data_IF_440866578404
#
_entry.id   IF_440866578404
#
_cell.length_a   1.000
_cell.length_b   1.000
_cell.length_c   1.000
_cell.angle_alpha   90.00
_cell.angle_beta   90.00
_cell.angle_gamma   90.00
#
_symmetry.space_group_name_H-M   'P 1'
#
loop_
_entity.id
_entity.type
_entity.pdbx_description
1 polymer ?
#
# COMPACT_ATOMS: atom_id res chain seq x y z
N UNK A 1 0.77 11.99 -25.52
CA UNK A 1 0.12 10.80 -25.18
C UNK A 1 -0.84 10.18 -23.78
N UNK A 2 -2.23 10.03 -23.79
CA UNK A 2 -2.79 9.81 -22.76
C UNK A 2 -2.48 9.11 -21.03
N UNK A 3 -2.13 9.27 -20.04
CA UNK A 3 -1.96 8.20 -18.93
C UNK A 3 -3.47 8.28 -17.92
N UNK A 4 -3.48 6.79 -17.60
CA UNK A 4 -5.13 6.74 -16.69
C UNK A 4 -4.68 6.12 -15.62
N UNK A 5 -4.39 6.43 -14.34
CA UNK A 5 -4.46 5.86 -13.24
C UNK A 5 -5.83 5.06 -12.31
N UNK A 6 -5.84 4.11 -12.15
CA UNK A 6 -7.16 3.40 -11.05
C UNK A 6 -6.51 2.82 -9.89
N UNK A 7 -7.43 3.27 -9.07
CA UNK A 7 -7.47 2.24 -7.66
C UNK A 7 -8.49 1.74 -7.10
N UNK A 8 -8.33 0.43 -7.77
CA UNK A 8 -9.23 -0.36 -7.55
C UNK A 8 -9.55 -1.06 -6.53
N UNK A 9 -10.78 -0.71 -6.04
CA UNK A 9 -11.15 -1.83 -4.54
C UNK A 9 -11.76 -2.67 -4.83
N UNK A 10 -11.25 -4.27 -5.13
CA UNK A 10 -11.75 -5.74 -5.38
C UNK A 10 -12.85 -6.10 -4.59
N UNK A 11 -12.35 -6.08 -3.38
CA UNK A 11 -12.85 -6.55 -2.32
C UNK A 11 -13.77 -5.58 -1.32
N UNK A 12 -14.15 -4.29 -1.68
CA UNK A 12 -14.55 -3.02 -0.96
C UNK A 12 -13.65 -2.93 0.55
N UNK A 13 -14.90 -2.70 1.19
CA UNK A 13 -14.31 -2.65 2.72
C UNK A 13 -13.67 -4.52 3.46
N UNK A 14 -14.15 -5.44 2.58
CA UNK A 14 -13.76 -6.55 3.31
C UNK A 14 -12.29 -6.73 3.81
N UNK A 15 -12.06 -7.11 5.04
CA UNK A 15 -10.98 -8.01 5.21
C UNK A 15 -10.60 -8.71 6.35
N UNK A 16 -10.04 -9.47 6.54
CA UNK A 16 -9.36 -10.48 7.22
C UNK A 16 -8.77 -9.93 8.13
N UNK A 17 -8.53 -8.90 8.67
CA UNK A 17 -7.55 -8.17 9.28
C UNK A 17 -8.39 -7.17 10.50
N UNK A 18 -8.42 -6.76 11.42
CA UNK A 18 -8.95 -5.75 12.55
C UNK A 18 -7.96 -4.66 13.30
N UNK A 19 -7.13 -4.26 12.06
CA UNK A 19 -6.20 -3.02 12.70
C UNK A 19 -7.37 -2.02 13.40
N UNK A 20 -6.87 -1.73 14.86
CA UNK A 20 -7.74 -0.52 15.18
C UNK A 20 -7.69 0.72 14.65
N UNK A 21 -6.62 1.39 13.98
CA UNK A 21 -6.29 2.72 13.30
C UNK A 21 -7.11 2.81 11.70
N UNK A 22 -7.73 1.14 11.40
CA UNK A 22 -7.83 1.34 10.22
C UNK A 22 -9.13 2.24 9.27
N UNK A 23 -8.58 3.61 8.32
CA UNK A 23 -9.38 4.56 8.21
C UNK A 23 -10.53 3.65 6.99
N UNK A 24 -10.43 2.54 6.43
CA UNK A 24 -11.28 1.74 5.71
C UNK A 24 -12.31 1.47 6.12
N UNK A 25 -12.37 1.07 7.32
CA UNK A 25 -12.88 0.57 8.35
C UNK A 25 -14.46 1.42 8.92
N UNK A 26 -13.08 2.32 9.06
CA UNK A 26 -14.47 3.95 9.47
C UNK A 26 -15.10 4.14 7.96
N UNK A 27 -14.20 4.40 7.22
CA UNK A 27 -15.10 4.63 6.48
C UNK A 27 -16.18 4.02 5.45
N UNK A 28 -16.23 2.68 5.62
CA UNK A 28 -17.18 2.41 5.54
C UNK A 28 -18.39 1.66 6.69
N UNK A 29 -18.26 2.27 7.86
CA UNK A 29 -19.26 2.77 8.95
C UNK A 29 -19.91 4.02 8.71
N UNK A 30 -19.30 5.09 8.17
CA UNK A 30 -19.78 6.24 7.50
C UNK A 30 -20.40 6.45 6.40
N UNK A 31 -20.53 5.08 5.08
CA UNK A 31 -21.38 5.31 4.26
C UNK A 31 -22.96 4.93 4.33
N UNK A 32 -23.74 5.18 3.68
CA UNK A 32 -25.13 5.52 3.41
C UNK A 32 -25.56 4.10 2.91
N UNK A 33 -24.91 3.36 2.15
CA UNK A 33 -25.27 1.96 1.87
C UNK A 33 -24.45 1.20 2.35
N UNK A 34 -25.15 -0.05 3.06
CA UNK A 34 -24.93 -1.16 3.99
C UNK A 34 -24.49 -2.31 2.98
N UNK A 35 -24.21 -2.25 1.71
CA UNK A 35 -24.30 -3.19 0.98
C UNK A 35 -22.39 -3.31 0.45
N UNK A 36 -21.89 -4.25 0.83
CA UNK A 36 -20.59 -4.19 0.94
C UNK A 36 -20.53 -5.35 -0.20
N UNK A 37 -20.06 -5.41 -1.48
CA UNK A 37 -19.72 -5.98 -2.66
C UNK A 37 -18.54 -6.44 -3.52
N UNK A 38 -18.11 -7.36 -3.30
CA UNK A 38 -17.12 -8.01 -4.36
C UNK A 38 -17.45 -7.01 -5.59
N UNK A 39 -16.41 -6.52 -6.08
CA UNK A 39 -16.36 -6.63 -7.77
C UNK A 39 -16.40 -7.36 -8.20
N UNK A 40 -17.82 -7.46 -9.55
CA UNK A 40 -18.13 -8.52 -10.27
C UNK A 40 -16.95 -8.38 -11.46
N UNK A 41 -16.99 -9.78 -12.05
CA UNK A 41 -16.06 -9.40 -13.63
C UNK A 41 -16.46 -8.96 -14.48
N UNK A 42 -17.71 -8.36 -14.54
CA UNK A 42 -18.69 -7.83 -15.25
C UNK A 42 -18.02 -6.47 -15.26
N UNK A 43 -17.95 -6.15 -13.96
CA UNK A 43 -17.78 -4.65 -13.74
C UNK A 43 -15.91 -4.59 -13.72
N UNK A 44 -15.51 -5.58 -14.04
CA UNK A 44 -13.88 -5.61 -14.08
C UNK A 44 -14.07 -5.49 -15.31
N UNK A 45 -14.38 -5.70 -16.33
CA UNK A 45 -14.26 -6.02 -18.04
C UNK A 45 -14.97 -4.80 -18.18
N UNK A 46 -16.06 -4.23 -18.03
CA UNK A 46 -16.41 -2.81 -18.40
C UNK A 46 -15.29 -2.02 -18.19
N UNK A 47 -15.02 -1.97 -16.97
CA UNK A 47 -13.85 -0.88 -16.66
C UNK A 47 -12.32 -0.73 -17.44
N UNK A 48 -11.95 -2.04 -17.70
CA UNK A 48 -10.93 -2.32 -18.61
C UNK A 48 -11.54 -1.96 -20.09
N UNK A 49 -12.52 -2.38 -20.66
CA UNK A 49 -12.83 -2.09 -22.06
C UNK A 49 -12.84 -0.73 -21.81
N UNK A 50 -13.46 0.38 -21.06
CA UNK A 50 -13.84 1.58 -21.42
C UNK A 50 -12.09 2.68 -21.18
N UNK A 51 -11.84 2.16 -20.42
CA UNK A 51 -10.13 2.25 -20.29
C UNK A 51 -8.94 2.60 -21.74
N UNK A 52 -9.26 1.09 -22.28
CA UNK A 52 -8.53 1.08 -23.16
C UNK A 52 -9.71 1.83 -24.73
N UNK A 53 -10.73 2.14 -24.31
CA UNK A 53 -11.28 2.54 -25.53
C UNK A 53 -10.62 4.52 -25.17
N UNK A 54 -10.56 5.03 -24.35
CA UNK A 54 -9.98 6.09 -23.45
C UNK A 54 -8.34 6.62 -24.17
N UNK A 55 -7.64 5.18 -23.70
CA UNK A 55 -6.13 5.22 -24.24
C UNK A 55 -6.07 5.79 -25.44
N UNK A 56 -4.78 6.51 -25.94
CA UNK A 56 -4.18 6.56 -27.48
C UNK A 56 -3.34 5.31 -27.51
N UNK A 57 -2.60 5.13 -28.59
CA UNK A 57 -1.42 3.84 -28.82
C UNK A 57 -0.64 4.74 -28.20
N UNK A 58 0.27 3.59 -27.44
CA UNK A 58 1.50 3.61 -26.81
C UNK A 58 1.29 4.39 -25.79
N UNK A 59 0.18 4.74 -25.02
CA UNK A 59 -0.43 5.25 -23.71
C UNK A 59 0.06 4.45 -22.53
N UNK A 60 -0.58 4.91 -21.52
CA UNK A 60 0.00 4.46 -20.19
C UNK A 60 -1.10 4.34 -19.38
N UNK A 61 -1.17 3.42 -18.84
CA UNK A 61 -2.35 2.86 -17.41
C UNK A 61 -1.47 1.81 -16.14
N UNK A 62 -2.25 2.35 -15.33
CA UNK A 62 -1.96 1.69 -13.57
C UNK A 62 -2.89 1.37 -13.00
N UNK A 63 -3.08 0.28 -12.84
CA UNK A 63 -4.00 -0.44 -11.99
C UNK A 63 -3.13 -0.75 -10.72
N UNK A 64 -3.82 -0.26 -9.79
CA UNK A 64 -3.24 -0.63 -8.43
C UNK A 64 -4.76 -0.78 -7.30
N UNK A 65 -4.06 -1.68 -6.69
CA UNK A 65 -5.46 -2.62 -5.94
C UNK A 65 -5.26 -2.38 -4.63
N UNK A 66 -6.60 -1.69 -4.11
CA UNK A 66 -6.43 -1.61 -2.84
C UNK A 66 -7.65 -1.78 -1.77
N UNK A 67 -8.31 -1.08 -0.55
CA UNK A 67 -9.41 -1.18 -0.17
C UNK A 67 -9.52 -1.76 1.30
N UNK A 68 -10.55 -2.66 1.38
CA UNK A 68 -10.10 -3.68 2.67
C UNK A 68 -8.87 -4.71 2.24
N UNK A 69 -8.88 -6.06 1.85
CA UNK A 69 -7.62 -6.66 1.38
C UNK A 69 -8.12 -7.37 -0.06
N UNK A 70 -7.62 -6.45 -0.93
CA UNK A 70 -7.83 -7.20 -2.14
C UNK A 70 -7.84 -8.80 -2.46
N UNK A 71 -6.75 -9.15 -2.31
CA UNK A 71 -6.71 -10.47 -1.65
C UNK A 71 -7.71 -11.48 -1.99
N UNK A 72 -8.90 -10.96 -0.71
CA UNK A 72 -9.75 -11.53 -0.87
C UNK A 72 -10.94 -12.08 -2.18
N UNK A 73 -10.82 -10.91 -2.87
CA UNK A 73 -11.60 -10.96 -4.39
C UNK A 73 -11.07 -12.20 -5.03
N UNK A 74 -10.18 -13.20 -4.62
CA UNK A 74 -9.60 -14.56 -4.81
C UNK A 74 -8.63 -14.67 -6.25
N UNK A 75 -7.48 -15.05 -6.68
CA UNK A 75 -6.64 -15.60 -7.27
C UNK A 75 -7.14 -15.24 -9.07
N UNK A 76 -8.80 -16.11 -8.74
CA UNK A 76 -9.28 -16.27 -10.24
C UNK A 76 -10.11 -14.66 -10.58
N UNK A 77 -9.94 -13.98 -9.75
CA UNK A 77 -10.56 -12.25 -10.17
C UNK A 77 -9.40 -12.04 -10.82
N UNK A 78 -7.74 -12.08 -10.42
CA UNK A 78 -6.85 -11.53 -10.71
C UNK A 78 -6.79 -11.91 -12.33
N UNK A 79 -6.48 -13.02 -11.86
CA UNK A 79 -6.28 -13.69 -13.32
C UNK A 79 -7.36 -13.33 -14.71
N UNK A 80 -8.33 -13.22 -14.35
CA UNK A 80 -9.22 -13.02 -14.91
C UNK A 80 -9.38 -11.28 -15.64
N UNK A 81 -8.67 -10.76 -14.68
CA UNK A 81 -8.28 -9.09 -14.89
C UNK A 81 -7.21 -9.03 -15.81
N UNK A 82 -5.79 -9.56 -15.95
CA UNK A 82 -4.72 -9.67 -16.71
C UNK A 82 -4.97 -10.21 -17.72
N UNK A 83 -5.60 -11.33 -17.94
CA UNK A 83 -6.27 -11.51 -19.15
C UNK A 83 -7.02 -10.86 -19.79
N UNK A 84 -7.88 -9.97 -19.36
CA UNK A 84 -9.21 -8.94 -19.82
C UNK A 84 -8.09 -7.68 -20.49
N UNK A 85 -7.64 -7.12 -19.75
CA UNK A 85 -6.52 -6.60 -19.94
C UNK A 85 -5.56 -7.30 -21.16
N UNK A 86 -5.25 -7.93 -21.33
CA UNK A 86 -4.44 -8.63 -22.48
C UNK A 86 -5.57 -8.35 -23.71
N UNK A 87 -6.69 -8.77 -23.93
CA UNK A 87 -7.36 -9.28 -24.38
C UNK A 87 -7.96 -7.29 -25.19
N UNK A 88 -8.15 -6.30 -24.35
CA UNK A 88 -8.59 -5.33 -24.74
C UNK A 88 -7.40 -4.79 -25.27
N UNK A 89 -6.01 -4.60 -24.95
CA UNK A 89 -4.90 -3.82 -25.03
C UNK A 89 -4.30 -4.26 -26.76
N UNK A 90 -5.16 -3.65 -27.62
CA UNK A 90 -4.56 -3.53 -29.18
C UNK A 90 -3.99 -2.04 -29.56
N UNK A 91 -3.78 -1.98 -28.35
CA UNK A 91 -2.75 -0.17 -28.78
C UNK A 91 -1.13 0.06 -28.15
N UNK A 92 -1.28 -0.97 -27.95
CA UNK A 92 0.39 -1.30 -27.32
C UNK A 92 0.30 -0.74 -26.16
N UNK A 93 -0.78 -0.43 -25.10
CA UNK A 93 -0.09 0.88 -23.93
C UNK A 93 0.45 -0.32 -23.21
N UNK A 94 1.36 0.94 -22.58
CA UNK A 94 2.00 0.14 -21.19
C UNK A 94 1.61 -0.07 -20.10
N UNK A 95 1.27 -1.05 -19.48
CA UNK A 95 0.43 -1.54 -18.33
C UNK A 95 0.98 -1.51 -17.20
N UNK A 96 0.76 -1.36 -15.77
CA UNK A 96 1.75 -1.14 -14.35
C UNK A 96 0.33 -1.63 -13.43
N UNK A 97 1.15 -2.89 -12.57
CA UNK A 97 -0.15 -3.53 -11.85
C UNK A 97 0.85 -3.61 -10.53
N UNK A 98 -0.27 -2.63 -9.18
CA UNK A 98 0.86 -2.75 -8.01
C UNK A 98 -0.54 -3.28 -7.05
N UNK A 99 -0.24 -3.78 -6.02
CA UNK A 99 -1.53 -4.61 -4.83
C UNK A 99 -0.67 -4.11 -3.51
N UNK A 100 -1.60 -3.71 -2.58
CA UNK A 100 -1.60 -2.91 -1.55
C UNK A 100 -2.13 -4.31 -0.74
N UNK A 101 -1.34 -4.83 0.17
CA UNK A 101 -2.11 -6.40 0.99
C UNK A 101 -1.39 -6.38 2.46
N UNK A 102 -2.57 -6.79 3.21
CA UNK A 102 -1.76 -7.51 4.41
C UNK A 102 -1.16 -8.70 4.58
N UNK A 103 -1.04 -9.34 3.09
CA UNK A 103 -0.24 -10.34 3.30
C UNK A 103 -0.41 -11.80 3.73
N UNK A 104 -2.14 -12.09 4.30
CA UNK A 104 -2.39 -12.70 4.97
C UNK A 104 -2.34 -14.25 4.15
N UNK A 105 -3.70 -13.94 3.09
CA UNK A 105 -3.54 -14.73 2.28
C UNK A 105 -2.88 -14.62 0.87
N UNK A 106 -1.94 -14.61 0.51
CA UNK A 106 -0.71 -14.54 0.04
C UNK A 106 0.02 -16.03 0.23
N UNK A 107 -0.25 -17.13 -1.02
CA UNK A 107 0.65 -18.37 -0.89
C UNK A 107 1.42 -18.48 -1.73
N UNK A 108 2.03 -19.52 -2.52
CA UNK A 108 3.14 -19.82 -3.34
C UNK A 108 2.27 -19.56 -4.98
N UNK A 109 0.27 -19.61 -4.70
CA UNK A 109 0.07 -19.51 -6.46
C UNK A 109 0.15 -17.96 -6.65
N UNK A 110 0.02 -16.95 -5.26
CA UNK A 110 0.01 -15.55 -5.58
C UNK A 110 1.22 -15.33 -5.91
N UNK A 111 2.65 -16.08 -5.29
CA UNK A 111 3.97 -15.32 -6.11
C UNK A 111 4.15 -15.53 -7.14
N UNK A 112 3.54 -16.92 -7.93
CA UNK A 112 3.44 -17.25 -9.28
C UNK A 112 3.24 -16.15 -9.95
N UNK A 113 1.83 -16.17 -9.76
CA UNK A 113 0.88 -14.89 -10.36
C UNK A 113 1.55 -13.46 -10.54
N UNK A 114 2.12 -13.00 -8.90
CA UNK A 114 2.49 -11.53 -9.04
C UNK A 114 3.91 -12.02 -9.76
N UNK A 115 4.58 -12.56 -10.10
CA UNK A 115 6.29 -13.12 -11.13
C UNK A 115 6.14 -12.39 -12.34
N UNK A 116 5.01 -13.60 -12.84
CA UNK A 116 4.71 -13.78 -14.14
C UNK A 116 3.89 -12.28 -14.82
N UNK A 117 3.26 -11.76 -14.26
CA UNK A 117 2.40 -10.50 -14.51
C UNK A 117 3.08 -9.28 -14.03
N UNK A 118 3.93 -9.31 -13.17
CA UNK A 118 5.11 -8.41 -12.83
C UNK A 118 4.56 -7.42 -12.05
N UNK A 119 3.35 -7.72 -10.84
CA UNK A 119 2.63 -6.62 -9.94
C UNK A 119 3.93 -6.26 -8.70
N UNK A 120 4.12 -5.00 -8.28
CA UNK A 120 4.81 -3.91 -7.76
C UNK A 120 3.70 -4.44 -6.05
N UNK A 121 4.40 -5.10 -5.80
CA UNK A 121 3.41 -5.53 -4.07
C UNK A 121 4.22 -4.76 -2.95
N UNK A 122 3.04 -4.04 -2.49
CA UNK A 122 3.24 -3.09 -1.06
C UNK A 122 2.80 -3.96 0.01
N UNK A 123 3.23 -4.06 1.39
CA UNK A 123 3.37 -5.21 1.95
C UNK A 123 3.06 -4.06 3.10
N UNK A 124 1.61 -4.42 4.22
CA UNK A 124 1.53 -3.57 5.60
C UNK A 124 2.33 -4.11 6.27
N UNK A 125 3.36 -3.60 7.11
CA UNK A 125 4.18 -3.99 8.04
C UNK A 125 4.43 -2.79 9.50
N UNK A 126 4.14 -2.74 10.70
CA UNK A 126 4.17 -2.06 11.81
C UNK A 126 5.54 -2.66 12.62
N UNK A 127 6.38 -2.38 11.73
CA UNK A 127 7.90 -1.72 12.66
C UNK A 127 8.07 -3.46 13.21
N UNK A 128 8.01 -3.83 14.47
CA UNK A 128 8.40 -4.43 15.37
C UNK A 128 7.15 -5.58 15.78
N UNK A 129 7.61 -6.57 16.32
CA UNK A 129 6.33 -7.71 16.38
C UNK A 129 5.32 -6.75 17.65
N UNK A 130 6.17 -6.45 18.55
CA UNK A 130 5.18 -6.11 19.53
C UNK A 130 4.61 -4.56 19.44
N UNK A 131 4.85 -3.68 18.39
CA UNK A 131 4.26 -2.77 17.51
C UNK A 131 3.24 -3.17 16.66
N UNK A 132 3.57 -3.98 16.00
CA UNK A 132 2.62 -4.44 14.69
C UNK A 132 1.26 -5.24 15.13
N UNK A 133 1.32 -6.57 16.10
CA UNK A 133 0.79 -7.47 16.36
C UNK A 133 -0.50 -6.81 17.30
N UNK A 134 0.01 -5.75 18.23
CA UNK A 134 -0.60 -5.02 19.40
C UNK A 134 -1.78 -3.75 18.30
N UNK A 135 -1.88 -3.71 16.89
CA UNK A 135 -2.00 -2.53 16.39
C UNK A 135 -3.05 -3.64 15.19
N UNK A 136 -2.48 -4.95 14.71
CA UNK A 136 -2.64 -5.12 13.48
C UNK A 136 -3.28 -6.59 13.57
N UNK A 137 -4.07 -7.12 14.57
CA UNK A 137 -4.81 -8.59 14.85
C UNK A 137 -5.28 -8.95 13.94
N UNK A 138 -5.07 -10.11 13.39
CA UNK A 138 -6.33 -10.70 12.49
C UNK A 138 -7.92 -10.47 13.18
N UNK A 139 -9.11 -11.58 12.36
CA UNK A 139 -10.43 -11.38 13.10
C UNK A 139 -10.60 -12.35 13.96
N UNK A 140 -9.55 -13.15 14.56
CA UNK A 140 -9.66 -14.09 15.47
C UNK A 140 -9.13 -13.13 16.93
N UNK A 141 -8.21 -11.56 16.31
CA UNK A 141 -7.48 -11.53 17.89
C UNK A 141 -6.40 -11.61 17.73
N UNK A 142 -5.30 -12.55 17.20
CA UNK A 142 -4.08 -13.13 16.75
C UNK A 142 -2.78 -12.03 16.35
N UNK A 143 -1.96 -11.96 16.64
CA UNK A 143 -0.83 -10.84 15.96
C UNK A 143 -0.41 -11.77 14.87
N UNK A 144 -0.12 -10.67 13.68
CA UNK A 144 0.40 -11.47 12.30
C UNK A 144 0.98 -11.15 12.12
N UNK A 145 2.26 -10.41 12.53
CA UNK A 145 3.54 -10.07 12.03
C UNK A 145 4.27 -11.16 11.26
N UNK A 146 4.40 -12.64 12.46
CA UNK A 146 5.25 -13.66 11.83
C UNK A 146 4.72 -14.27 10.65
N UNK A 147 3.74 -14.42 10.04
CA UNK A 147 2.65 -14.46 8.87
C UNK A 147 3.45 -13.39 8.17
N UNK A 148 3.44 -12.44 8.48
CA UNK A 148 3.50 -11.64 7.15
C UNK A 148 5.12 -11.57 6.59
N UNK A 149 6.08 -11.65 8.29
CA UNK A 149 7.58 -11.89 7.94
C UNK A 149 8.15 -13.44 7.16
N UNK A 150 6.64 -14.52 7.35
CA UNK A 150 6.77 -15.50 6.05
C UNK A 150 6.30 -14.92 4.74
N UNK A 151 5.56 -14.60 4.65
CA UNK A 151 5.13 -14.12 3.34
C UNK A 151 6.05 -12.99 3.08
N UNK A 152 6.70 -11.87 3.27
CA UNK A 152 8.46 -11.35 2.59
C UNK A 152 8.81 -12.35 2.39
N UNK A 153 9.35 -13.04 3.30
CA UNK A 153 10.58 -14.74 2.87
C UNK A 153 10.16 -15.24 0.95
N UNK A 154 8.32 -15.43 1.39
CA UNK A 154 8.36 -16.28 -0.07
C UNK A 154 8.32 -15.46 -0.93
N UNK A 155 8.04 -13.57 -1.02
CA UNK A 155 8.22 -13.11 -2.38
C UNK A 155 9.51 -12.57 -2.49
N UNK A 156 10.28 -12.52 -1.51
CA UNK A 156 11.91 -12.65 -1.56
C UNK A 156 12.15 -13.65 -2.98
N UNK A 157 11.74 -15.03 -2.48
CA UNK A 157 12.31 -16.04 -2.72
C UNK A 157 11.83 -16.28 -4.79
N UNK A 158 10.72 -15.63 -4.77
CA UNK A 158 10.06 -15.69 -5.93
C UNK A 158 10.54 -14.19 -6.70
N UNK A 159 11.66 -13.22 -6.18
CA UNK A 159 12.46 -12.25 -6.87
C UNK A 159 10.76 -11.25 -6.37
N UNK A 160 9.86 -10.94 -5.92
CA UNK A 160 9.12 -9.88 -6.68
C UNK A 160 9.45 -8.30 -5.93
N UNK A 161 9.40 -7.12 -6.85
CA UNK A 161 9.42 -6.53 -6.50
C UNK A 161 8.34 -5.94 -5.18
N UNK A 162 8.97 -5.48 -3.72
CA UNK A 162 8.30 -5.10 -2.89
C UNK A 162 8.92 -3.92 -2.01
N UNK A 163 7.65 -3.43 -1.79
CA UNK A 163 7.65 -2.13 -0.59
C UNK A 163 6.76 -2.20 0.70
N UNK A 164 7.43 -1.34 1.66
CA UNK A 164 6.60 -1.84 3.36
C UNK A 164 6.37 -0.54 3.40
N UNK A 165 4.63 -1.12 3.50
CA UNK A 165 3.75 0.20 4.33
C UNK A 165 3.94 0.36 5.90
N UNK A 166 4.46 1.42 6.21
CA UNK A 166 4.24 1.86 7.72
C UNK A 166 3.29 2.76 8.21
N UNK A 167 2.38 2.39 9.19
CA UNK A 167 1.55 3.59 9.74
C UNK A 167 1.66 3.85 10.92
N UNK A 168 2.55 5.06 11.05
CA UNK A 168 3.13 5.92 12.46
C UNK A 168 2.29 6.41 13.05
N UNK A 169 1.74 5.74 13.86
CA UNK A 169 0.89 5.71 15.19
C UNK A 169 1.94 6.61 16.47
N UNK A 170 1.25 6.83 17.80
CA UNK A 170 1.40 7.27 18.49
C UNK A 170 3.00 6.13 19.25
N UNK A 171 2.38 5.05 19.31
CA UNK A 171 2.87 3.78 19.80
C UNK A 171 4.39 3.24 18.82
N UNK A 172 4.08 3.55 17.74
CA UNK A 172 5.39 3.64 16.88
C UNK A 172 6.67 4.54 16.55
N UNK A 173 6.01 6.45 16.54
CA UNK A 173 6.68 7.17 16.84
C UNK A 173 7.44 7.32 17.63
N UNK A 174 7.41 6.44 19.06
CA UNK A 174 8.27 6.33 19.94
C UNK A 174 9.19 5.79 19.74
N UNK A 175 9.32 4.82 18.50
CA UNK A 175 10.59 4.22 18.55
C UNK A 175 11.19 3.64 17.09
N UNK A 176 11.28 5.08 16.57
CA UNK A 176 11.61 5.38 15.30
C UNK A 176 13.05 4.50 14.61
N UNK A 177 13.92 4.68 15.44
CA UNK A 177 15.50 3.73 15.12
C UNK A 177 14.93 2.35 15.32
N UNK A 178 14.31 2.06 16.35
CA UNK A 178 14.12 0.90 16.22
C UNK A 178 13.21 0.22 15.39
N UNK A 179 12.14 0.83 14.94
CA UNK A 179 11.23 0.72 13.85
C UNK A 179 11.63 0.05 12.23
N UNK A 180 12.88 1.74 12.17
CA UNK A 180 13.66 1.70 10.94
C UNK A 180 14.74 0.22 10.85
N UNK A 181 15.44 0.28 11.96
CA UNK A 181 16.23 -1.05 11.88
C UNK A 181 15.89 -2.37 11.80
N UNK A 182 14.36 -2.78 12.35
CA UNK A 182 13.56 -3.56 12.32
C UNK A 182 13.15 -3.64 10.63
N UNK A 183 12.62 -2.92 10.18
CA UNK A 183 12.25 -3.08 8.67
C UNK A 183 13.40 -3.39 7.61
N UNK A 184 14.40 -2.52 8.10
CA UNK A 184 15.55 -2.73 7.19
C UNK A 184 16.02 -4.26 6.76
N UNK A 185 15.96 -4.82 8.34
CA UNK A 185 16.36 -6.06 8.31
C UNK A 185 15.38 -7.64 7.77
N UNK A 186 14.23 -7.12 7.01
CA UNK A 186 13.36 -7.50 6.06
C UNK A 186 14.16 -8.00 5.26
N UNK A 187 15.30 -7.70 4.51
CA UNK A 187 15.79 -7.35 3.43
C UNK A 187 14.82 -6.62 2.27
N UNK A 188 13.76 -6.28 2.36
CA UNK A 188 13.07 -4.94 1.27
C UNK A 188 13.46 -3.74 1.89
N UNK A 189 14.14 -2.81 0.36
CA UNK A 189 14.85 -1.70 0.33
C UNK A 189 13.98 -0.35 0.28
N UNK A 190 12.28 -0.18 -0.13
CA UNK A 190 11.52 0.26 -0.09
C UNK A 190 10.81 0.62 0.90
N UNK A 191 10.73 1.41 1.33
CA UNK A 191 9.99 1.99 2.75
C UNK A 191 9.14 3.26 2.91
N UNK A 192 7.82 3.27 2.80
CA UNK A 192 6.97 4.21 3.45
C UNK A 192 6.69 4.00 4.80
N UNK A 193 6.36 5.61 5.06
CA UNK A 193 5.68 6.11 6.44
C UNK A 193 4.82 6.47 6.34
N UNK A 194 3.44 6.53 7.16
CA UNK A 194 2.22 7.07 6.48
C UNK A 194 1.67 7.56 8.06
N UNK A 195 1.40 8.86 8.07
CA UNK A 195 0.98 9.52 9.54
C UNK A 195 -0.10 8.76 9.56
N UNK A 196 -0.55 7.95 10.98
CA UNK A 196 -1.75 7.77 11.43
C UNK A 196 -3.05 8.58 11.54
N UNK A 197 -4.38 8.67 10.56
CA UNK A 197 -5.04 9.43 10.71
C UNK A 197 -6.52 8.89 12.01
N UNK A 198 -6.80 10.15 12.19
CA UNK A 198 -8.03 9.54 13.59
C UNK A 198 -9.41 9.53 12.57
N UNK A 199 -10.50 8.87 13.61
CA UNK A 199 -11.96 8.54 12.85
C UNK A 199 -12.34 9.56 12.52
N UNK A 200 -13.11 9.68 11.22
CA UNK A 200 -13.81 10.74 10.44
C UNK A 200 -14.64 11.04 11.55
N UNK A 201 -14.87 12.23 11.44
CA UNK A 201 -16.01 13.22 12.68
C UNK A 201 -15.26 12.67 14.17
N UNK A 202 -14.39 12.26 14.47
CA UNK A 202 -13.90 12.22 15.97
C UNK A 202 -13.50 13.25 16.68
N UNK A 203 -12.96 13.32 17.78
CA UNK A 203 -12.41 14.46 18.35
C UNK A 203 -10.89 14.20 18.11
N UNK A 204 -10.02 14.69 17.59
CA UNK A 204 -8.37 14.48 17.30
C UNK A 204 -8.03 14.15 18.71
N UNK A 205 -6.68 13.15 18.53
CA UNK A 205 -6.00 13.02 19.58
C UNK A 205 -6.62 11.92 20.65
N UNK A 206 -7.89 11.53 20.25
CA UNK A 206 -8.44 10.80 21.49
C UNK A 206 -8.38 9.44 21.81
N UNK A 207 -8.17 9.10 20.40
CA UNK A 207 -7.25 7.51 20.28
C UNK A 207 -5.97 7.19 20.66
N UNK A 208 -6.18 6.27 21.66
CA UNK A 208 -4.82 5.56 22.39
C UNK A 208 -3.37 5.32 21.43
N UNK A 209 -3.76 5.46 19.40
CA UNK A 209 -3.42 5.09 18.35
C UNK A 209 -2.99 6.40 18.01
N UNK A 210 -3.66 7.83 18.42
CA UNK A 210 -3.60 9.13 17.39
C UNK A 210 -2.24 9.57 17.78
N UNK A 211 -2.20 9.93 16.50
CA UNK A 211 -0.83 11.07 16.66
C UNK A 211 -0.70 12.37 16.55
N UNK A 212 -0.13 12.98 17.02
CA UNK A 212 0.47 14.44 17.51
C UNK A 212 1.35 15.09 16.73
N UNK A 213 1.20 16.03 15.73
CA UNK A 213 2.07 17.00 15.28
C UNK A 213 3.36 16.58 15.36
N UNK A 214 3.81 17.24 16.99
CA UNK A 214 4.97 16.90 17.57
C UNK A 214 5.74 16.27 17.78
N UNK A 215 5.16 14.69 17.90
CA UNK A 215 5.21 13.40 17.74
C UNK A 215 5.81 12.74 16.50
N UNK A 216 4.75 13.51 15.61
CA UNK A 216 5.30 12.81 13.86
C UNK A 216 6.64 13.70 13.42
N UNK A 217 6.93 14.97 13.60
CA UNK A 217 7.74 16.17 13.34
C UNK A 217 9.23 15.08 14.43
N UNK A 218 8.59 14.76 15.51
CA UNK A 218 9.98 13.81 16.23
C UNK A 218 10.53 12.72 15.85
N UNK A 219 9.22 12.08 15.54
CA UNK A 219 9.96 10.83 14.38
C UNK A 219 10.26 10.98 13.40
N UNK A 220 9.69 11.68 12.60
CA UNK A 220 10.83 12.37 11.33
C UNK A 220 12.23 12.45 11.61
N UNK A 221 12.36 13.12 12.33
CA UNK A 221 14.10 13.45 13.00
C UNK A 221 14.93 12.74 13.15
N UNK A 222 14.42 11.69 13.88
CA UNK A 222 14.56 10.43 14.23
C UNK A 222 14.98 9.39 13.40
N UNK A 223 14.09 9.40 12.54
CA UNK A 223 14.48 8.37 11.08
C UNK A 223 14.99 8.81 10.41
N UNK A 224 15.28 10.06 9.69
CA UNK A 224 16.19 10.87 8.96
C UNK A 224 17.69 10.34 10.04
N UNK A 225 17.76 10.78 10.62
CA UNK A 225 19.54 10.33 11.15
C UNK A 225 19.47 9.05 11.55
N UNK A 226 18.82 8.48 11.57
CA UNK A 226 19.08 6.63 11.65
C UNK A 226 19.17 6.09 9.86
N UNK A 227 18.81 6.66 8.82
CA UNK A 227 18.53 6.50 7.35
C UNK A 227 19.59 7.51 7.40
N UNK A 228 19.78 8.89 7.73
CA UNK A 228 21.54 9.41 6.64
C UNK A 228 22.52 8.44 7.48
N UNK A 229 22.64 8.38 8.72
CA UNK A 229 23.89 7.17 9.13
C UNK A 229 24.01 6.10 8.04
N UNK A 230 23.47 5.47 7.68
CA UNK A 230 22.77 4.22 6.81
C UNK A 230 23.43 4.85 5.34
N UNK A 231 22.86 6.01 4.82
CA UNK A 231 23.38 6.71 3.54
C UNK A 231 25.03 6.48 3.35
N UNK A 232 25.27 7.64 4.43
CA UNK A 232 26.47 7.69 4.54
C UNK A 232 27.69 6.69 4.34
N UNK A 233 27.18 5.55 5.14
CA UNK A 233 27.96 4.41 5.02
C UNK A 233 28.13 3.56 3.79
N UNK A 234 27.27 3.74 2.64
CA UNK A 234 26.72 3.32 1.91
C UNK A 234 25.57 2.31 1.65
N UNK A 235 25.02 2.31 2.40
CA UNK A 235 23.89 1.46 2.84
C UNK A 235 22.29 2.08 1.96
N UNK A 236 22.19 1.35 0.93
CA UNK A 236 20.94 2.34 0.39
C UNK A 236 19.93 1.99 0.73
N UNK A 237 18.78 2.47 1.48
CA UNK A 237 17.38 2.31 1.61
C UNK A 237 16.45 3.54 1.16
N UNK A 238 15.76 3.41 0.41
CA UNK A 238 14.81 3.74 -0.10
C UNK A 238 13.85 4.53 1.11
N UNK A 239 13.49 5.76 1.56
CA UNK A 239 12.29 6.74 2.12
C UNK A 239 11.52 7.20 1.67
N UNK A 240 10.87 7.01 1.17
CA UNK A 240 9.81 7.88 -0.29
C UNK A 240 9.28 9.50 -0.05
N UNK A 241 9.49 9.19 1.80
CA UNK A 241 8.82 10.67 1.80
C UNK A 241 9.98 11.71 2.02
N UNK A 242 11.69 10.83 2.60
CA UNK A 242 12.68 12.11 2.49
C UNK A 242 13.44 11.89 0.98
N UNK A 243 13.17 10.92 0.06
CA UNK A 243 13.38 10.84 -1.36
C UNK A 243 12.59 12.36 -2.75
N UNK A 244 11.23 12.49 -1.81
CA UNK A 244 10.24 13.13 -2.16
C UNK A 244 10.83 14.97 -1.54
N UNK A 245 11.04 14.59 -0.43
CA UNK A 245 11.47 16.29 0.17
C UNK A 245 12.86 16.32 -0.56
N UNK A 246 14.11 16.13 -0.64
CA UNK A 246 15.04 15.82 -1.49
C UNK A 246 14.85 16.27 -2.78
N UNK A 247 13.76 15.65 -3.36
CA UNK A 247 13.65 16.37 -4.96
C UNK A 247 12.97 17.70 -4.73
N UNK A 248 12.26 18.18 -3.60
CA UNK A 248 11.72 19.53 -4.20
C UNK A 248 12.63 20.37 -3.46
N UNK A 249 14.05 20.22 -2.79
CA UNK A 249 15.13 20.88 -2.60
C UNK A 249 15.85 21.39 -3.76
N UNK A 250 15.85 20.14 -4.73
CA UNK A 250 15.86 20.31 -5.58
C UNK A 250 16.14 20.84 -7.09
N UNK A 251 14.39 21.45 -6.63
CA UNK A 251 13.60 21.48 -8.05
C UNK A 251 13.13 21.29 -8.70
N UNK A 252 13.00 19.57 -8.72
CA UNK A 252 12.57 18.55 -9.37
C UNK A 252 11.15 17.92 -8.80
N UNK A 253 10.46 17.69 -9.81
CA UNK A 253 9.30 17.23 -9.56
C UNK A 253 9.03 15.70 -8.71
N UNK A 254 7.90 16.13 -7.76
CA UNK A 254 8.05 14.56 -7.25
C UNK A 254 6.70 13.80 -7.21
N UNK A 255 6.96 12.68 -6.75
CA UNK A 255 5.66 11.87 -7.04
C UNK A 255 4.29 12.03 -6.70
N UNK A 256 4.40 12.00 -5.25
CA UNK A 256 3.24 12.47 -3.99
C UNK A 256 2.24 13.78 -4.08
N UNK A 257 1.16 13.02 -3.91
CA UNK A 257 0.04 14.21 -3.91
C UNK A 257 0.27 15.77 -2.76
N UNK A 258 0.87 14.78 -1.50
CA UNK A 258 1.39 15.35 -0.07
C UNK A 258 2.25 16.54 -0.50
N UNK A 259 3.50 16.00 -1.28
CA UNK A 259 4.83 17.17 -1.41
C UNK A 259 4.24 17.94 -2.81
N UNK A 260 3.28 17.82 -3.91
CA UNK A 260 3.17 18.22 -5.21
C UNK A 260 2.27 19.33 -5.12
N UNK A 261 1.18 18.97 -4.07
CA UNK A 261 0.13 19.63 -3.76
C UNK A 261 -1.12 19.11 -4.41
N UNK A 262 -1.16 18.65 -6.04
CA UNK A 262 -1.81 18.12 -6.84
C UNK A 262 -2.87 17.08 -6.06
N UNK A 263 -4.41 17.25 -6.44
CA UNK A 263 -4.92 15.75 -6.15
C UNK A 263 -5.71 15.28 -7.37
N UNK A 264 -5.53 14.11 -6.96
CA UNK A 264 -7.08 14.21 -8.39
C UNK A 264 -6.26 13.30 -9.37
N UNK A 265 -4.81 12.80 -9.12
CA UNK A 265 -4.27 11.67 -10.23
C UNK A 265 -4.96 10.66 -10.26
N UNK A 266 -5.86 10.01 -9.61
CA UNK A 266 -6.15 8.99 -10.44
C UNK A 266 -7.95 8.66 -9.89
N UNK A 267 -8.42 7.52 -10.17
CA UNK A 267 -10.10 7.45 -10.29
C UNK A 267 -10.07 6.39 -9.55
N UNK A 268 -11.14 6.38 -8.31
CA UNK A 268 -11.00 5.28 -7.37
C UNK A 268 -12.46 4.48 -7.92
N UNK A 269 -12.46 3.19 -8.02
CA UNK A 269 -13.44 2.23 -8.55
C UNK A 269 -13.77 1.36 -7.49
#
# INVERSE_FOLDING_TARGET
MKQLQFLIKPAAGFCNMRCHYCFYRDEQQNRSTSEDCMMTLQTAETLIRRCFEELDQGGFVSFAFQGGEPTLAGLDFFLFFTQTVRKYNQKCVTVQYAIQTNGLAVAEEWAKFFREENFLVGISLDGTPDVHDALRPDVSGDGTWTRVMQMIKLLEQYHIECNLLCVVTKRLAKKAERVYKSMKATGVRYLQFIPCLDPLGAQRGIENYSLSPELYAQFLCALFDAWYRDWKTGVYVSVRLFEDYIQLLMGAPTGTCSTTGACGSYMVV
#
